data_IF_116988354349
#
_entry.id   IF_116988354349
#
_cell.length_a   1.000
_cell.length_b   1.000
_cell.length_c   1.000
_cell.angle_alpha   90.00
_cell.angle_beta   90.00
_cell.angle_gamma   90.00
#
_symmetry.space_group_name_H-M   'P 1'
#
loop_
_entity.id
_entity.type
_entity.pdbx_description
1 polymer ?
#
# COMPACT_ATOMS: atom_id res chain seq x y z
N UNK A 1 11.67 8.54 5.66
CA UNK A 1 11.34 8.18 3.76
C UNK A 1 12.82 9.07 2.93
N UNK A 2 13.53 9.15 3.03
CA UNK A 2 15.10 9.85 2.49
C UNK A 2 15.97 8.68 2.22
N UNK A 3 16.00 7.70 3.24
CA UNK A 3 17.08 6.78 3.44
C UNK A 3 17.79 5.89 1.78
N UNK A 4 16.54 5.58 1.22
CA UNK A 4 16.96 4.94 -0.05
C UNK A 4 16.76 5.50 -1.65
N UNK A 5 16.20 6.67 -1.31
CA UNK A 5 15.73 7.20 -2.18
C UNK A 5 14.79 8.62 -2.07
N UNK A 6 14.31 9.32 -2.90
CA UNK A 6 13.40 10.89 -2.32
C UNK A 6 12.46 10.17 -3.76
N UNK A 7 11.09 10.43 -2.76
CA UNK A 7 10.06 11.28 -3.46
C UNK A 7 9.79 12.16 -3.35
N UNK A 8 8.58 12.55 -4.37
CA UNK A 8 8.21 14.08 -4.60
C UNK A 8 6.82 14.19 -4.81
N UNK A 9 6.38 15.21 -4.88
CA UNK A 9 5.14 15.77 -4.33
C UNK A 9 3.71 15.17 -3.34
N UNK A 10 3.93 13.63 -3.67
CA UNK A 10 2.83 13.19 -2.47
C UNK A 10 3.17 11.62 -2.42
N UNK A 11 2.75 11.00 -1.28
CA UNK A 11 2.71 9.58 -1.22
C UNK A 11 1.34 9.36 -0.04
N UNK A 12 1.61 8.01 -0.01
CA UNK A 12 0.32 7.12 0.74
C UNK A 12 0.85 6.05 0.94
N UNK A 13 -0.22 5.42 1.90
CA UNK A 13 0.38 4.33 2.01
C UNK A 13 -0.82 3.25 2.49
N UNK A 14 -1.45 1.77 2.05
CA UNK A 14 -2.08 1.03 2.11
C UNK A 14 -1.42 -0.19 3.03
N UNK A 15 -1.90 -1.19 4.20
CA UNK A 15 -1.55 -1.65 4.98
C UNK A 15 -2.89 -2.64 4.73
N UNK A 16 -2.30 -4.39 4.82
CA UNK A 16 -3.29 -5.47 4.98
C UNK A 16 -3.10 -6.09 5.80
N UNK A 17 -3.80 -6.62 6.57
CA UNK A 17 -2.98 -8.33 7.79
C UNK A 17 -4.03 -9.03 7.05
N UNK A 18 -3.28 -10.64 7.66
CA UNK A 18 -4.10 -12.03 7.54
C UNK A 18 -3.13 -12.84 6.24
N UNK A 19 -3.46 -13.70 6.55
CA UNK A 19 -2.93 -14.59 5.57
C UNK A 19 -3.29 -14.75 4.02
N UNK A 20 -3.15 -13.83 3.32
CA UNK A 20 -3.74 -13.53 2.14
C UNK A 20 -2.45 -13.89 0.71
N UNK A 21 -3.33 -14.49 -0.09
CA UNK A 21 -2.52 -14.41 -1.67
C UNK A 21 -2.45 -12.94 -1.58
N UNK A 22 -1.26 -13.04 -2.76
CA UNK A 22 -1.13 -11.63 -3.02
C UNK A 22 -2.24 -10.74 -3.89
N UNK A 23 -2.95 -11.92 -4.51
CA UNK A 23 -4.29 -11.21 -5.44
C UNK A 23 -5.29 -10.94 -4.41
N UNK A 24 -5.71 -11.83 -3.67
CA UNK A 24 -6.50 -11.41 -2.08
C UNK A 24 -6.15 -10.00 -1.39
N UNK A 25 -4.76 -10.01 -0.91
CA UNK A 25 -4.17 -8.60 -0.84
C UNK A 25 -4.99 -7.39 -1.79
N UNK A 26 -4.81 -7.21 -2.63
CA UNK A 26 -5.29 -6.23 -3.68
C UNK A 26 -6.43 -6.04 -3.45
N UNK A 27 -7.53 -7.33 -3.59
CA UNK A 27 -8.40 -7.18 -3.96
C UNK A 27 -9.54 -6.68 -2.46
N UNK A 28 -8.93 -7.15 -1.29
CA UNK A 28 -9.14 -6.63 0.10
C UNK A 28 -8.99 -5.06 0.26
N UNK A 29 -8.23 -4.62 -0.07
CA UNK A 29 -7.46 -3.26 -0.19
C UNK A 29 -8.86 -2.26 -1.61
N UNK A 30 -8.88 -3.44 -2.68
CA UNK A 30 -9.73 -2.27 -3.42
C UNK A 30 -11.29 -2.32 -3.21
N UNK A 31 -11.41 -3.69 -2.79
CA UNK A 31 -13.56 -3.66 -2.36
C UNK A 31 -13.23 -2.52 -0.74
N UNK A 32 -12.02 -3.02 -0.09
CA UNK A 32 -11.96 -1.84 1.11
C UNK A 32 -13.17 -2.27 1.79
N UNK A 33 -13.99 -3.37 2.25
CA UNK A 33 -15.17 -3.68 2.85
C UNK A 33 -14.94 -3.51 4.28
N UNK A 34 -16.16 -3.08 4.52
CA UNK A 34 -16.40 -2.26 5.71
C UNK A 34 -15.58 -1.09 6.72
N UNK A 35 -14.74 -0.27 5.77
CA UNK A 35 -14.14 0.41 5.49
C UNK A 35 -15.15 2.10 4.97
N UNK A 36 -15.36 2.91 5.98
CA UNK A 36 -16.91 3.88 5.59
C UNK A 36 -16.26 5.03 4.80
N UNK A 37 -14.58 4.95 4.57
CA UNK A 37 -14.54 6.21 3.76
C UNK A 37 -13.79 5.70 2.43
N UNK A 38 -13.32 3.94 2.16
CA UNK A 38 -13.17 3.92 1.52
C UNK A 38 -11.54 4.18 1.14
N UNK A 39 -10.72 4.38 1.87
CA UNK A 39 -9.95 5.25 1.99
C UNK A 39 -8.60 4.60 0.78
N UNK A 40 -8.46 3.10 1.22
CA UNK A 40 -7.27 2.11 0.61
C UNK A 40 -7.86 1.98 -0.79
N UNK A 41 -9.12 1.86 -1.22
CA UNK A 41 -9.57 2.22 -2.75
C UNK A 41 -8.98 3.32 -3.33
N UNK A 42 -9.61 4.29 -2.66
CA UNK A 42 -9.09 5.99 -3.07
C UNK A 42 -7.61 5.57 -3.50
N UNK A 43 -6.86 5.46 -2.52
CA UNK A 43 -5.88 5.85 -2.61
C UNK A 43 -4.66 4.32 -4.04
N UNK A 44 -5.44 3.71 -4.49
CA UNK A 44 -5.44 2.36 -5.33
C UNK A 44 -5.84 2.93 -6.57
N UNK A 45 -7.05 3.90 -6.53
CA UNK A 45 -7.72 4.37 -7.79
C UNK A 45 -7.06 5.70 -8.34
N UNK A 46 -6.13 6.49 -7.46
CA UNK A 46 -5.42 7.73 -7.60
C UNK A 46 -4.12 7.56 -8.85
N UNK A 47 -4.74 8.78 -10.14
CA UNK A 47 -3.71 8.59 -11.03
C UNK A 47 -2.82 9.28 -10.51
N UNK A 48 -2.87 9.96 -9.74
CA UNK A 48 -1.39 10.67 -9.57
C UNK A 48 -0.22 9.82 -8.80
N UNK A 49 -0.98 8.65 -8.48
CA UNK A 49 0.16 8.58 -7.87
C UNK A 49 0.83 7.24 -9.14
N UNK A 50 2.16 7.00 -9.38
CA UNK A 50 3.12 6.98 -10.72
C UNK A 50 4.15 5.87 -10.20
N UNK A 51 4.45 5.50 -8.94
CA UNK A 51 5.16 4.26 -8.55
C UNK A 51 4.14 3.82 -7.23
N UNK A 52 4.70 2.17 -6.79
CA UNK A 52 4.63 2.02 -5.77
C UNK A 52 5.39 0.82 -5.42
N UNK A 53 6.19 0.88 -4.05
CA UNK A 53 6.39 0.00 -3.27
C UNK A 53 6.04 -1.53 -2.27
N UNK A 54 6.14 -2.38 -2.36
CA UNK A 54 6.05 -3.65 -1.30
C UNK A 54 6.23 -4.42 -0.79
N UNK A 55 5.80 -4.55 0.37
CA UNK A 55 6.52 -5.83 1.17
C UNK A 55 5.72 -6.27 2.06
N UNK A 56 5.83 -7.62 2.19
CA UNK A 56 4.91 -8.43 3.11
C UNK A 56 6.13 -9.40 4.13
N UNK A 57 5.27 -9.72 5.26
CA UNK A 57 5.93 -10.52 6.22
C UNK A 57 5.42 -10.39 7.57
N UNK A 58 6.14 -11.48 8.25
CA UNK A 58 5.25 -12.01 9.63
C UNK A 58 4.13 -11.06 10.04
N UNK A 59 3.06 -11.14 10.77
CA UNK A 59 2.93 -10.51 11.73
C UNK A 59 2.78 -10.71 13.28
N UNK A 60 2.90 -10.58 14.14
CA UNK A 60 3.07 -11.11 15.86
C UNK A 60 1.76 -11.22 16.03
N UNK A 61 0.59 -10.63 15.67
CA UNK A 61 -0.69 -10.89 15.95
C UNK A 61 -2.05 -11.44 14.80
N UNK A 62 -1.05 -11.00 13.79
CA UNK A 62 -2.53 -11.16 12.53
C UNK A 62 -1.75 -12.18 11.81
N UNK A 63 -0.45 -12.64 11.64
CA UNK A 63 0.20 -14.16 11.25
C UNK A 63 0.97 -13.42 10.14
N UNK A 64 0.22 -12.21 9.02
CA UNK A 64 1.28 -11.83 7.80
C UNK A 64 0.69 -10.44 8.00
N UNK A 65 1.45 -9.52 7.67
CA UNK A 65 1.08 -8.29 7.15
C UNK A 65 1.73 -8.07 5.86
N UNK A 66 1.25 -7.00 4.65
CA UNK A 66 1.46 -6.31 3.80
C UNK A 66 1.61 -5.09 3.33
N UNK A 67 2.42 -4.16 3.21
CA UNK A 67 2.43 -3.09 2.93
C UNK A 67 2.45 -2.49 1.78
N UNK A 68 2.10 -1.58 0.77
CA UNK A 68 1.87 -1.24 0.12
C UNK A 68 2.58 0.39 -0.16
N UNK A 69 3.32 1.01 -0.56
CA UNK A 69 3.79 2.49 -0.61
C UNK A 69 3.69 2.98 -1.51
N UNK A 70 3.22 4.38 -1.83
CA UNK A 70 2.44 5.21 -3.19
C UNK A 70 3.59 6.16 -3.33
N UNK A 71 4.15 6.33 -4.15
CA UNK A 71 4.51 8.15 -4.51
C UNK A 71 4.25 8.58 -5.75
N UNK A 72 3.96 10.09 -5.79
CA UNK A 72 3.58 10.24 -7.17
C UNK A 72 4.87 10.35 -8.64
N UNK A 73 6.14 10.30 -7.98
CA UNK A 73 7.71 10.02 -8.40
C UNK A 73 8.27 9.63 -7.32
N UNK A 74 9.21 8.51 -8.02
CA UNK A 74 9.99 8.50 -6.59
C UNK A 74 11.58 7.87 -7.43
N UNK A 75 12.66 9.05 -6.79
CA UNK A 75 14.41 8.79 -7.57
C UNK A 75 15.10 7.88 -6.63
N UNK A 76 15.51 6.83 -7.33
CA UNK A 76 16.22 5.73 -6.17
C UNK A 76 17.93 7.13 -6.32
N UNK A 77 18.60 6.28 -5.04
CA UNK A 77 19.58 6.83 -5.24
C UNK A 77 20.92 6.24 -5.40
#
# INVERSE_FOLDING_TARGET
>A
MTRYGRWHAGVAENIAFGENPAREVVIQLLVDDGVPDRGHRKTILDRSFGVAGVACGPHAEYEQMCVIDYAVRYSER
#
